data_IF_394606760813
#
_entry.id   IF_394606760813
#
_cell.length_a   1.000
_cell.length_b   1.000
_cell.length_c   1.000
_cell.angle_alpha   90.00
_cell.angle_beta   90.00
_cell.angle_gamma   90.00
#
_symmetry.space_group_name_H-M   'P 1'
#
loop_
_entity.id
_entity.type
_entity.pdbx_description
1 polymer ?
#
# COMPACT_ATOMS: atom_id res chain seq x y z
N UNK A 1 8.92 -14.39 5.03
CA UNK A 1 8.47 -13.75 3.19
C UNK A 1 7.18 -13.23 2.98
N UNK A 2 6.81 -11.84 2.94
CA UNK A 2 5.09 -11.87 2.65
C UNK A 2 5.18 -10.37 2.27
N UNK A 3 5.91 -9.27 2.72
CA UNK A 3 5.83 -8.14 2.19
C UNK A 3 6.99 -8.19 1.23
N UNK A 4 6.32 -7.63 0.23
CA UNK A 4 7.76 -7.15 -0.62
C UNK A 4 7.82 -5.89 -1.35
N UNK A 5 6.72 -5.34 -2.19
CA UNK A 5 7.26 -3.97 -2.74
C UNK A 5 6.24 -2.97 -1.98
N UNK A 6 6.65 -1.98 -1.91
CA UNK A 6 5.94 -0.50 -0.88
C UNK A 6 6.22 0.63 -2.77
N UNK A 7 4.92 1.41 -2.77
CA UNK A 7 4.42 2.50 -3.34
C UNK A 7 4.37 3.00 -2.63
N UNK A 8 4.07 4.52 -2.64
CA UNK A 8 3.74 5.79 -2.22
C UNK A 8 2.97 6.60 -3.33
N UNK A 9 1.53 6.78 -2.90
CA UNK A 9 0.56 7.40 -3.25
C UNK A 9 0.46 8.95 -2.76
N UNK A 10 1.37 9.88 -3.18
CA UNK A 10 1.05 11.24 -2.50
C UNK A 10 -0.36 11.52 -3.10
N UNK A 11 -0.96 12.35 -2.12
CA UNK A 11 -2.15 12.98 -1.93
C UNK A 11 -1.54 14.06 -2.09
N UNK A 12 -3.02 14.88 -2.97
CA UNK A 12 -2.39 16.11 -4.27
C UNK A 12 -2.57 17.24 -3.38
N UNK A 13 -3.35 17.29 -2.31
CA UNK A 13 -3.62 18.72 -1.64
C UNK A 13 -3.65 18.64 -0.65
N UNK A 14 -2.60 17.62 0.12
CA UNK A 14 -2.82 17.20 2.05
C UNK A 14 -1.35 16.46 2.15
N UNK A 15 0.17 16.79 1.72
CA UNK A 15 0.46 15.72 1.58
C UNK A 15 0.73 14.61 3.04
N UNK A 16 0.24 15.20 3.93
CA UNK A 16 0.10 14.46 5.35
C UNK A 16 -0.93 13.47 5.07
N UNK A 17 -1.75 13.65 4.30
CA UNK A 17 -2.52 12.13 4.09
C UNK A 17 -2.12 10.97 2.89
N UNK A 18 -0.83 11.48 2.38
CA UNK A 18 -0.32 10.44 1.12
C UNK A 18 -0.25 9.20 2.24
N UNK A 19 -0.13 8.32 1.30
CA UNK A 19 -0.89 6.70 1.51
C UNK A 19 0.88 5.57 1.22
N UNK A 20 1.40 4.94 2.14
CA UNK A 20 1.99 3.83 2.00
C UNK A 20 1.21 2.67 1.30
N UNK A 21 0.83 2.10 0.39
CA UNK A 21 0.68 1.11 -0.34
C UNK A 21 1.62 -0.74 -0.67
N UNK A 22 1.48 -1.37 0.08
CA UNK A 22 2.52 -2.68 0.13
C UNK A 22 1.60 -3.71 -0.21
N UNK A 23 2.27 -5.01 -0.87
CA UNK A 23 1.99 -6.37 -1.32
C UNK A 23 1.80 -7.42 0.08
N UNK A 24 1.01 -7.94 0.13
CA UNK A 24 1.38 -9.23 0.76
C UNK A 24 1.22 -10.60 -0.31
N UNK A 25 2.24 -10.81 -0.31
CA UNK A 25 2.58 -11.98 -1.96
C UNK A 25 1.20 -13.42 -1.00
N UNK A 26 0.65 -13.50 -0.49
CA UNK A 26 -0.46 -14.13 0.02
C UNK A 26 -1.42 -14.02 0.38
N UNK A 27 -1.88 -12.88 0.83
CA UNK A 27 -3.12 -12.14 1.24
C UNK A 27 -3.63 -11.36 0.39
N UNK A 28 -2.87 -9.87 -0.40
CA UNK A 28 -2.86 -9.09 -1.36
C UNK A 28 -2.89 -7.64 -1.03
N UNK A 29 -3.59 -6.56 -1.03
CA UNK A 29 -2.88 -5.45 -0.93
C UNK A 29 -2.96 -4.69 0.72
N UNK A 30 -2.42 -4.26 0.65
CA UNK A 30 -2.21 -3.63 2.43
C UNK A 30 -2.02 -1.78 2.59
N UNK A 31 -2.61 -1.26 2.86
CA UNK A 31 -2.89 0.41 2.76
C UNK A 31 -2.77 0.78 3.83
N UNK A 32 -1.75 1.59 3.91
CA UNK A 32 -1.18 2.15 5.20
C UNK A 32 -1.07 3.82 5.13
N UNK A 33 -1.32 4.67 6.69
CA UNK A 33 -1.08 5.92 6.42
C UNK A 33 0.44 6.17 6.80
N UNK A 34 0.73 7.43 7.14
CA UNK A 34 2.46 7.42 6.85
C UNK A 34 2.67 7.60 8.61
N UNK A 35 2.18 6.97 9.42
CA UNK A 35 2.44 7.01 10.95
C UNK A 35 2.40 5.32 10.71
N UNK A 36 1.62 4.35 9.87
CA UNK A 36 1.95 3.11 9.54
C UNK A 36 1.22 2.36 10.44
N UNK A 37 -0.48 3.43 10.48
CA UNK A 37 -1.49 2.56 11.11
C UNK A 37 -1.93 2.11 9.65
N UNK A 38 -2.59 0.82 10.24
CA UNK A 38 -3.00 0.04 8.54
C UNK A 38 -4.20 0.74 8.44
N UNK A 39 -5.11 0.84 7.43
CA UNK A 39 -6.50 1.38 6.82
C UNK A 39 -7.16 0.51 6.14
N UNK A 40 -6.51 -0.47 5.47
CA UNK A 40 -6.95 -1.00 4.81
C UNK A 40 -6.01 -2.15 3.60
N UNK A 41 -7.37 -3.31 3.73
CA UNK A 41 -6.04 -4.82 3.70
C UNK A 41 -7.92 -4.96 1.93
N UNK A 42 -6.76 -5.33 1.22
CA UNK A 42 -7.79 -5.89 0.06
C UNK A 42 -6.90 -7.33 -0.40
N UNK A 43 -8.23 -8.22 0.27
CA UNK A 43 -7.62 -10.07 0.39
C UNK A 43 -7.55 -10.42 -1.37
N UNK A 44 -7.03 -9.79 -2.05
CA UNK A 44 -7.22 -10.13 -3.84
C UNK A 44 -6.22 -11.26 -4.19
N UNK A 45 -5.71 -11.95 -3.40
CA UNK A 45 -4.62 -13.07 -3.13
C UNK A 45 -3.54 -12.49 -3.69
N UNK A 46 -2.38 -13.61 -4.29
CA UNK A 46 -1.39 -13.48 -4.42
C UNK A 46 -1.05 -12.38 -5.62
N UNK A 47 -1.04 -10.98 -5.12
CA UNK A 47 -0.02 -9.77 -5.60
C UNK A 47 1.29 -9.61 -4.92
N UNK A 48 2.05 -9.73 -6.10
CA UNK A 48 3.76 -9.78 -6.04
C UNK A 48 4.17 -7.82 -5.80
N UNK A 49 3.53 -7.29 -6.84
CA UNK A 49 4.43 -5.78 -7.14
C UNK A 49 3.43 -5.43 -6.86
N UNK A 50 3.14 -3.88 -6.54
CA UNK A 50 2.36 -2.51 -7.09
C UNK A 50 3.38 -1.14 -7.42
N UNK A 51 2.75 -0.55 -8.24
CA UNK A 51 2.78 0.51 -8.41
C UNK A 51 1.96 1.76 -8.62
N UNK A 52 2.00 2.82 -8.66
CA UNK A 52 1.37 4.28 -8.21
C UNK A 52 1.36 5.56 -9.73
N UNK A 53 0.73 5.33 -10.36
CA UNK A 53 0.74 6.70 -11.51
C UNK A 53 0.14 7.65 -11.04
N UNK A 54 0.31 9.23 -11.49
CA UNK A 54 -0.41 10.39 -11.33
C UNK A 54 -1.86 10.76 -12.09
#
# INVERSE_FOLDING_TARGET
>A
DAADDPAVWVHPNSPSLSLVIGTNKKRGIEVYDLEGRRLQVLEDGRINNVDVRP
#
